data_IF_333096247270
#
_entry.id   IF_333096247270
#
_cell.length_a   1.000
_cell.length_b   1.000
_cell.length_c   1.000
_cell.angle_alpha   90.00
_cell.angle_beta   90.00
_cell.angle_gamma   90.00
#
_symmetry.space_group_name_H-M   'P 1'
#
loop_
_entity.id
_entity.type
_entity.pdbx_description
1 polymer ?
#
# COMPACT_ATOMS: atom_id res chain seq x y z
N UNK A 1 57.73 4.52 5.11
CA UNK A 1 57.64 4.71 6.53
C UNK A 1 56.25 5.39 6.94
N UNK A 2 56.39 4.84 8.09
CA UNK A 2 54.93 4.87 8.45
C UNK A 2 55.24 5.61 10.10
N UNK A 3 54.92 6.75 10.46
CA UNK A 3 55.01 7.41 11.73
C UNK A 3 54.94 6.87 13.00
N UNK A 4 55.31 6.57 13.89
CA UNK A 4 54.96 6.22 14.96
C UNK A 4 54.18 7.20 15.47
N UNK A 5 52.48 7.59 15.20
CA UNK A 5 52.06 8.62 15.79
C UNK A 5 50.33 8.19 15.30
N UNK A 6 50.38 7.28 14.26
CA UNK A 6 48.73 7.09 13.77
C UNK A 6 47.86 6.13 14.51
N UNK A 7 48.38 5.60 15.68
CA UNK A 7 46.84 4.76 16.57
C UNK A 7 45.80 4.96 17.06
N UNK A 8 45.57 6.07 16.45
CA UNK A 8 44.39 7.14 16.52
C UNK A 8 43.32 6.70 15.88
N UNK A 9 44.07 6.78 14.54
CA UNK A 9 43.16 6.65 13.12
C UNK A 9 42.98 4.97 12.69
N UNK A 10 43.69 4.44 12.85
CA UNK A 10 43.62 2.50 12.35
C UNK A 10 42.07 2.38 13.27
N UNK A 11 41.53 2.53 14.41
CA UNK A 11 39.86 2.12 14.95
C UNK A 11 39.30 3.20 13.95
N UNK A 12 39.21 3.70 13.64
CA UNK A 12 38.36 4.52 12.32
C UNK A 12 38.68 4.56 11.18
N UNK A 13 39.84 3.99 10.48
CA UNK A 13 39.83 3.06 9.16
C UNK A 13 39.50 1.77 9.49
N UNK A 14 39.46 1.05 10.29
CA UNK A 14 39.11 -0.27 10.45
C UNK A 14 36.88 -0.66 10.89
N UNK A 15 36.94 0.98 11.45
CA UNK A 15 35.81 0.51 11.14
C UNK A 15 35.04 1.11 10.09
N UNK A 16 35.21 2.04 9.30
CA UNK A 16 34.78 2.14 7.94
C UNK A 16 34.85 1.44 6.95
N UNK A 17 35.82 0.44 6.77
CA UNK A 17 36.27 -0.33 6.22
C UNK A 17 34.71 -1.81 6.35
N UNK A 18 34.64 -2.08 8.19
CA UNK A 18 33.72 -2.43 8.30
C UNK A 18 32.36 -2.50 8.09
N UNK A 19 32.32 -1.07 8.23
CA UNK A 19 30.79 -0.46 8.12
C UNK A 19 30.95 -0.64 5.73
N UNK A 20 31.93 -0.33 5.23
CA UNK A 20 31.67 -0.60 3.80
C UNK A 20 31.48 -2.04 3.38
N UNK A 21 31.82 -2.72 4.42
CA UNK A 21 31.53 -4.37 4.52
C UNK A 21 29.76 -4.72 4.59
N UNK A 22 29.57 -4.27 5.30
CA UNK A 22 28.36 -4.19 6.06
C UNK A 22 27.00 -3.75 5.68
N UNK A 23 27.75 -2.46 4.57
CA UNK A 23 26.29 -2.00 3.67
C UNK A 23 26.40 -2.45 2.35
N UNK A 24 27.69 -2.80 1.68
CA UNK A 24 28.07 -3.82 0.98
C UNK A 24 27.55 -5.89 1.05
N UNK A 25 27.35 -5.84 2.33
CA UNK A 25 26.56 -7.08 2.65
C UNK A 25 25.33 -6.97 1.97
N UNK A 26 24.87 -6.04 3.02
CA UNK A 26 23.26 -5.53 3.42
C UNK A 26 22.99 -5.41 1.49
N UNK A 27 23.43 -4.81 0.71
CA UNK A 27 22.81 -4.47 -0.50
C UNK A 27 22.81 -5.42 -1.27
N UNK A 28 24.00 -6.51 -1.39
CA UNK A 28 23.53 -7.73 -2.12
C UNK A 28 22.42 -8.32 -1.57
N UNK A 29 21.84 -8.72 0.16
CA UNK A 29 21.09 -9.49 0.63
C UNK A 29 19.65 -8.29 -0.19
N UNK A 30 19.25 -7.23 0.04
CA UNK A 30 18.30 -6.57 -0.60
C UNK A 30 17.97 -6.74 -2.21
N UNK A 31 19.11 -6.53 -2.69
CA UNK A 31 19.00 -7.03 -4.52
C UNK A 31 18.91 -8.89 -4.81
N UNK A 32 18.74 -9.25 -3.52
CA UNK A 32 18.81 -11.20 -4.06
C UNK A 32 16.98 -11.11 -3.61
N UNK A 33 16.31 -9.90 -2.77
CA UNK A 33 15.06 -10.23 -2.18
C UNK A 33 14.37 -9.08 -3.10
N UNK A 34 12.83 -10.00 -3.80
CA UNK A 34 11.88 -8.82 -3.90
C UNK A 34 11.53 -8.09 -3.11
N UNK A 35 11.97 -6.55 -3.34
CA UNK A 35 11.28 -5.69 -2.40
C UNK A 35 10.04 -4.80 -2.82
N UNK A 36 9.31 -4.62 -1.82
CA UNK A 36 7.74 -4.32 -1.95
C UNK A 36 7.45 -3.33 -0.92
N UNK A 37 7.27 -2.28 -1.24
CA UNK A 37 6.09 -1.27 -0.60
C UNK A 37 4.63 -1.39 -1.11
N UNK A 38 3.70 -1.86 0.43
CA UNK A 38 2.81 -2.21 0.16
C UNK A 38 1.16 -1.29 0.07
N UNK A 39 1.98 0.17 0.34
CA UNK A 39 1.27 1.01 0.33
C UNK A 39 1.44 2.63 0.11
N UNK A 40 1.75 3.26 -0.79
CA UNK A 40 2.27 4.80 -1.38
C UNK A 40 0.82 5.62 -1.86
N UNK A 41 0.90 6.52 -0.85
CA UNK A 41 -0.29 7.81 -1.28
C UNK A 41 -0.31 8.67 -2.41
N UNK A 42 1.42 8.51 -3.08
CA UNK A 42 1.98 9.20 -3.77
C UNK A 42 0.57 9.93 -4.99
N UNK A 43 -0.35 9.23 -5.66
CA UNK A 43 -1.81 9.55 -6.05
C UNK A 43 -2.23 10.51 -5.53
N UNK A 44 -1.95 10.86 -3.92
CA UNK A 44 -2.82 11.89 -3.39
C UNK A 44 -2.10 13.24 -4.17
N UNK A 45 -1.08 13.47 -4.17
CA UNK A 45 -0.68 14.69 -4.76
C UNK A 45 -0.74 15.21 -6.98
N UNK A 46 -1.85 13.97 -7.39
CA UNK A 46 -1.22 14.40 -8.75
C UNK A 46 -2.62 15.43 -9.49
N UNK A 47 -2.83 15.93 -8.38
CA UNK A 47 -3.37 17.43 -9.16
C UNK A 47 -2.42 18.33 -8.71
N UNK A 48 -1.62 18.20 -8.38
CA UNK A 48 -0.39 19.15 -7.70
C UNK A 48 1.03 19.40 -8.62
N UNK A 49 0.35 19.04 -9.70
CA UNK A 49 1.58 19.29 -11.11
C UNK A 49 3.20 18.49 -10.92
N UNK A 50 2.61 17.45 -10.18
CA UNK A 50 3.84 16.37 -10.02
C UNK A 50 4.41 15.43 -11.10
N UNK A 51 5.49 15.09 -10.99
CA UNK A 51 6.24 14.38 -12.07
C UNK A 51 6.75 12.94 -11.70
N UNK A 52 6.32 11.63 -11.44
CA UNK A 52 7.09 10.38 -11.29
C UNK A 52 8.06 10.35 -11.89
N UNK A 53 8.42 10.77 -13.07
CA UNK A 53 9.73 9.94 -14.07
C UNK A 53 10.90 11.10 -13.30
N UNK A 54 10.73 12.34 -12.95
CA UNK A 54 11.59 13.15 -12.25
C UNK A 54 11.79 13.02 -10.61
N UNK A 55 12.52 13.32 -10.13
CA UNK A 55 12.76 13.16 -8.76
C UNK A 55 12.35 14.69 -8.23
N UNK A 56 10.78 14.57 -7.70
CA UNK A 56 10.47 15.42 -7.79
C UNK A 56 10.75 15.34 -6.18
N UNK A 57 11.12 16.73 -5.34
CA UNK A 57 10.81 17.53 -4.21
C UNK A 57 9.57 17.28 -3.25
N UNK A 58 8.47 17.60 -3.65
CA UNK A 58 6.58 17.28 -3.58
C UNK A 58 7.08 15.85 -2.89
N UNK A 59 7.06 14.83 -3.57
CA UNK A 59 6.70 13.49 -3.43
C UNK A 59 7.81 12.52 -2.44
N UNK A 60 7.49 11.74 -1.70
CA UNK A 60 8.47 10.59 -0.67
C UNK A 60 8.87 9.95 -1.57
N UNK A 61 8.14 9.37 -2.63
CA UNK A 61 8.00 7.96 -3.58
C UNK A 61 7.74 8.37 -4.98
N UNK A 62 8.84 8.40 -5.63
CA UNK A 62 8.99 8.78 -7.36
C UNK A 62 9.86 7.39 -7.99
N UNK A 63 9.84 7.30 -9.14
CA UNK A 63 10.77 6.28 -9.71
C UNK A 63 11.96 6.43 -9.55
N UNK A 64 12.65 7.58 -9.89
CA UNK A 64 14.11 7.76 -9.65
C UNK A 64 14.57 7.26 -8.08
N UNK A 65 13.39 7.59 -6.93
CA UNK A 65 13.63 7.35 -5.76
C UNK A 65 13.71 6.03 -5.36
N UNK A 66 12.91 5.23 -6.02
CA UNK A 66 12.66 3.81 -6.33
C UNK A 66 13.61 2.95 -6.79
N UNK A 67 14.21 3.58 -7.93
CA UNK A 67 15.78 2.96 -8.32
C UNK A 67 16.51 3.24 -7.09
N UNK A 68 16.79 4.34 -6.93
CA UNK A 68 18.21 4.73 -6.31
C UNK A 68 17.88 3.90 -4.41
N UNK A 69 16.72 4.05 -3.83
CA UNK A 69 16.35 3.01 -2.77
C UNK A 69 16.45 1.71 -2.97
N UNK A 70 16.59 0.99 -4.86
CA UNK A 70 16.55 -0.37 -4.71
C UNK A 70 15.05 -0.97 -4.80
N UNK A 71 14.17 -0.41 -4.51
CA UNK A 71 12.62 -0.58 -4.47
C UNK A 71 11.68 -1.24 -5.81
N UNK A 72 11.50 -2.41 -5.59
CA UNK A 72 11.46 -3.17 -7.42
C UNK A 72 9.68 -2.79 -7.58
N UNK A 73 8.94 -2.72 -6.18
CA UNK A 73 7.30 -2.73 -6.15
C UNK A 73 6.68 -1.50 -5.41
N UNK A 74 6.45 -0.68 -5.85
CA UNK A 74 5.40 0.05 -5.36
C UNK A 74 3.66 -0.12 -5.50
N UNK A 75 3.27 -0.37 -4.25
CA UNK A 75 1.22 -0.16 -4.81
C UNK A 75 1.33 1.46 -4.50
N UNK A 76 0.60 1.84 -5.69
CA UNK A 76 0.04 3.09 -5.59
C UNK A 76 -1.28 3.07 -5.17
N UNK A 77 -1.71 3.92 -4.62
CA UNK A 77 -3.29 3.77 -3.63
C UNK A 77 -3.95 4.98 -4.60
N UNK A 78 -5.34 4.85 -4.97
CA UNK A 78 -6.64 5.33 -4.61
C UNK A 78 -6.94 6.01 -3.64
N UNK A 79 -6.75 6.75 -2.74
CA UNK A 79 -7.05 7.30 -1.18
C UNK A 79 -8.33 8.09 -2.00
N UNK A 80 -9.53 7.59 -0.70
CA UNK A 80 -10.73 8.36 -0.56
C UNK A 80 -10.95 8.59 0.90
N UNK A 81 -11.00 9.86 0.94
CA UNK A 81 -11.55 10.26 2.33
C UNK A 81 -12.91 10.27 3.12
N UNK A 82 -13.05 9.62 4.05
CA UNK A 82 -14.69 9.24 4.09
C UNK A 82 -15.64 10.15 4.53
N UNK A 83 -16.30 9.82 3.35
CA UNK A 83 -17.10 11.76 3.38
C UNK A 83 -19.14 11.08 4.16
N UNK A 84 -19.84 11.65 3.32
CA UNK A 84 -21.04 10.65 4.23
C UNK A 84 -21.55 9.90 3.19
N UNK A 85 -22.22 9.07 4.02
CA UNK A 85 -23.03 8.24 2.98
C UNK A 85 -24.39 8.53 2.39
N UNK A 86 -24.37 9.04 2.01
CA UNK A 86 -25.35 9.37 1.01
C UNK A 86 -25.25 9.02 -0.53
N UNK A 87 -26.11 8.65 -1.66
CA UNK A 87 -25.59 7.91 -2.62
C UNK A 87 -24.73 9.03 -3.35
N UNK A 88 -25.53 10.35 -3.50
CA UNK A 88 -24.75 11.20 -4.09
C UNK A 88 -22.82 11.18 -4.03
N UNK A 89 -22.40 11.38 -2.41
CA UNK A 89 -21.71 11.35 -2.26
C UNK A 89 -20.93 10.04 -2.48
N UNK A 90 -20.99 9.07 -2.42
CA UNK A 90 -20.75 7.40 -2.87
C UNK A 90 -20.15 7.82 -4.10
N UNK A 91 -21.43 8.08 -5.15
CA UNK A 91 -21.04 8.26 -6.57
C UNK A 91 -19.77 8.91 -6.99
N UNK A 92 -19.89 10.04 -6.10
CA UNK A 92 -18.54 11.41 -6.52
C UNK A 92 -17.22 10.31 -5.65
N UNK A 93 -17.22 9.32 -4.98
CA UNK A 93 -16.24 8.71 -4.52
C UNK A 93 -15.55 7.41 -5.23
N UNK A 94 -16.84 7.09 -5.59
CA UNK A 94 -16.38 5.81 -6.73
C UNK A 94 -16.06 6.75 -8.18
N UNK A 95 -16.35 7.65 -8.79
CA UNK A 95 -16.12 7.93 -9.62
C UNK A 95 -14.71 8.74 -9.44
N UNK A 96 -14.12 9.12 -8.05
CA UNK A 96 -13.09 9.99 -7.86
C UNK A 96 -12.01 8.23 -7.70
N UNK A 97 -12.14 7.55 -7.28
CA UNK A 97 -11.44 6.13 -7.57
C UNK A 97 -11.19 5.74 -9.18
N UNK A 98 -12.07 5.94 -10.02
CA UNK A 98 -11.77 5.64 -10.75
C UNK A 98 -11.29 6.61 -11.89
N UNK A 99 -10.82 7.58 -11.66
CA UNK A 99 -10.43 8.67 -11.92
C UNK A 99 -8.85 8.59 -11.91
N UNK A 100 -8.73 8.27 -10.65
CA UNK A 100 -7.05 8.23 -9.92
C UNK A 100 -6.40 7.08 -10.38
N UNK A 101 -7.39 5.87 -10.62
CA UNK A 101 -6.46 4.68 -10.59
C UNK A 101 -6.54 4.68 -12.47
N UNK A 102 -7.17 5.58 -13.12
CA UNK A 102 -7.20 5.59 -14.78
C UNK A 102 -5.75 6.09 -14.42
N UNK A 103 -5.27 7.94 -13.91
CA UNK A 103 -4.27 8.62 -13.69
C UNK A 103 -2.90 7.96 -13.23
N UNK A 104 -2.78 6.70 -12.74
CA UNK A 104 -1.64 5.86 -12.11
C UNK A 104 -1.99 5.16 -13.49
N UNK A 105 -2.71 4.42 -14.21
CA UNK A 105 -1.86 3.49 -15.64
C UNK A 105 -1.47 4.61 -16.54
N UNK A 106 -1.91 5.66 -16.75
CA UNK A 106 -1.19 6.80 -17.85
C UNK A 106 -0.62 7.18 -17.35
N UNK A 107 0.19 7.69 -15.94
CA UNK A 107 1.84 8.03 -15.79
C UNK A 107 2.82 6.37 -15.72
N UNK A 108 2.40 5.75 -15.58
CA UNK A 108 3.13 4.16 -15.33
C UNK A 108 3.08 3.95 -16.82
N UNK A 109 2.62 4.06 -18.20
CA UNK A 109 2.55 4.03 -19.27
C UNK A 109 3.58 4.90 -20.22
N UNK A 110 3.37 6.18 -19.66
CA UNK A 110 4.55 7.07 -19.98
C UNK A 110 6.29 6.99 -19.66
N UNK A 111 6.35 6.20 -18.57
CA UNK A 111 7.74 5.85 -18.01
C UNK A 111 8.44 4.78 -18.19
N UNK A 112 9.37 5.17 -18.76
CA UNK A 112 10.10 4.17 -18.96
C UNK A 112 11.05 3.14 -18.10
N UNK A 113 10.51 2.16 -18.71
CA UNK A 113 11.49 0.89 -17.56
C UNK A 113 10.44 0.75 -16.28
N UNK A 114 9.39 1.03 -16.28
CA UNK A 114 7.70 0.92 -15.32
C UNK A 114 6.86 0.35 -16.07
N UNK A 115 6.06 -0.72 -15.37
CA UNK A 115 4.90 -1.35 -15.42
C UNK A 115 4.41 -1.77 -14.45
N UNK A 116 2.75 -1.54 -14.70
CA UNK A 116 1.35 -2.18 -14.01
C UNK A 116 1.96 -3.67 -13.58
N UNK A 117 1.72 -4.29 -12.61
CA UNK A 117 1.74 -5.59 -12.30
C UNK A 117 0.94 -5.87 -11.44
N UNK A 118 -0.16 -7.14 -11.31
CA UNK A 118 -1.13 -7.61 -10.52
C UNK A 118 -0.76 -8.97 -10.08
N UNK A 119 0.25 -9.58 -10.76
CA UNK A 119 0.20 -11.21 -10.24
C UNK A 119 2.31 -11.33 -9.81
N UNK A 120 2.19 -12.01 -8.71
CA UNK A 120 3.90 -12.31 -8.50
C UNK A 120 4.54 -12.62 -9.18
N UNK A 121 4.44 -13.39 -10.34
CA UNK A 121 5.05 -14.02 -11.37
C UNK A 121 5.35 -12.82 -12.36
N UNK A 122 4.49 -11.71 -12.19
CA UNK A 122 5.24 -10.44 -12.98
C UNK A 122 5.86 -9.94 -12.80
N UNK A 123 6.13 -9.55 -11.12
CA UNK A 123 6.62 -9.25 -9.91
C UNK A 123 8.35 -9.21 -10.17
N UNK A 124 7.96 -10.86 -10.39
CA UNK A 124 10.19 -11.12 -10.00
C UNK A 124 10.40 -11.45 -11.71
N UNK A 125 9.42 -11.14 -12.69
CA UNK A 125 10.07 -11.25 -14.01
C UNK A 125 10.13 -9.39 -14.46
N UNK A 126 9.52 -8.46 -14.03
CA UNK A 126 10.17 -7.36 -14.21
C UNK A 126 11.48 -6.76 -13.16
N UNK A 127 11.54 -7.72 -11.96
CA UNK A 127 13.10 -7.28 -11.56
C UNK A 127 13.74 -8.19 -12.11
N UNK A 128 13.63 -8.86 -12.66
CA UNK A 128 14.53 -10.15 -13.90
C UNK A 128 15.11 -9.17 -15.16
N UNK A 129 13.84 -8.66 -15.14
CA UNK A 129 14.32 -7.73 -16.60
C UNK A 129 14.79 -6.20 -16.33
N UNK A 130 14.88 -6.19 -14.87
CA UNK A 130 15.70 -4.19 -14.44
C UNK A 130 14.24 -3.01 -14.72
N UNK A 131 12.89 -3.77 -14.31
CA UNK A 131 12.11 -2.77 -14.31
C UNK A 131 11.33 -3.02 -12.79
N UNK A 132 10.88 -1.17 -12.63
CA UNK A 132 10.06 -1.46 -11.55
C UNK A 132 8.26 -1.51 -12.05
N UNK A 133 8.06 -2.35 -10.49
CA UNK A 133 6.60 -2.62 -11.03
C UNK A 133 6.05 -1.61 -10.10
N UNK A 134 4.66 -1.27 -10.30
CA UNK A 134 3.41 -0.68 -9.94
C UNK A 134 2.40 -1.37 -9.83
N UNK A 135 1.79 -1.91 -8.68
CA UNK A 135 0.31 -2.10 -8.57
C UNK A 135 -0.80 -0.88 -7.76
N UNK A 136 -1.33 -1.32 -7.79
CA UNK A 136 -2.98 -0.59 -7.54
C UNK A 136 -3.88 -1.33 -6.61
N UNK A 137 -3.90 0.16 -5.28
CA UNK A 137 -4.70 -0.49 -4.35
C UNK A 137 -6.01 0.91 -4.95
N UNK A 138 -6.82 0.27 -4.01
CA UNK A 138 -7.98 1.23 -2.88
C UNK A 138 -7.61 1.45 -1.68
N UNK A 139 -7.56 2.72 -1.11
CA UNK A 139 -7.87 2.69 0.51
C UNK A 139 -8.80 3.47 0.65
N UNK A 140 -10.24 2.98 1.61
CA UNK A 140 -11.56 3.10 1.54
C UNK A 140 -12.26 2.53 0.64
N UNK A 141 -12.98 1.51 1.49
CA UNK A 141 -14.25 0.55 0.66
C UNK A 141 -15.30 1.44 0.29
N UNK A 142 -15.30 3.04 0.62
CA UNK A 142 -16.34 4.03 0.68
C UNK A 142 -16.70 4.03 -0.82
N UNK A 143 -15.59 3.96 -1.41
CA UNK A 143 -15.37 3.59 -3.34
C UNK A 143 -15.77 2.80 -4.06
N UNK A 144 -16.77 2.08 -3.17
CA UNK A 144 -17.42 0.66 -3.61
C UNK A 144 -18.74 1.32 -3.77
N UNK A 145 -19.21 2.15 -2.78
CA UNK A 145 -20.40 2.47 -2.82
C UNK A 145 -21.34 1.41 -2.27
N UNK A 146 -22.91 1.56 -2.48
CA UNK A 146 -23.84 0.07 -2.21
C UNK A 146 -23.92 -0.21 -3.60
N UNK A 147 -23.10 -0.73 -4.35
CA UNK A 147 -22.85 -1.41 -6.04
C UNK A 147 -22.09 -2.18 -5.61
N UNK A 148 -21.83 -3.36 -5.37
CA UNK A 148 -21.22 -4.68 -5.26
C UNK A 148 -20.43 -4.82 -6.79
N UNK A 149 -20.99 -4.27 -7.94
CA UNK A 149 -20.96 -4.50 -9.24
C UNK A 149 -19.16 -3.97 -9.35
N UNK A 150 -18.95 -2.63 -8.87
CA UNK A 150 -17.82 -1.89 -8.70
C UNK A 150 -16.57 -2.24 -8.01
N UNK A 151 -16.98 -3.45 -7.31
CA UNK A 151 -15.83 -4.37 -6.64
C UNK A 151 -14.96 -4.99 -8.03
N UNK A 152 -15.90 -5.80 -9.11
CA UNK A 152 -15.52 -6.74 -10.56
C UNK A 152 -14.93 -5.67 -11.17
N UNK A 153 -15.28 -4.35 -11.36
CA UNK A 153 -15.11 -3.33 -12.22
C UNK A 153 -13.59 -2.81 -11.82
N UNK A 154 -13.83 -2.62 -9.99
CA UNK A 154 -12.12 -2.40 -9.77
C UNK A 154 -11.02 -3.58 -9.96
N UNK A 155 -11.63 -4.60 -9.72
CA UNK A 155 -10.45 -6.02 -10.17
C UNK A 155 -10.53 -6.09 -11.87
N UNK A 156 -11.14 -5.67 -12.28
CA UNK A 156 -11.13 -5.56 -14.13
C UNK A 156 -9.61 -4.69 -14.80
N UNK A 157 -10.08 -3.28 -13.82
CA UNK A 157 -8.75 -2.60 -13.96
C UNK A 157 -7.51 -2.82 -13.15
N UNK A 158 -7.20 -3.90 -12.74
CA UNK A 158 -6.54 -4.62 -12.24
C UNK A 158 -6.32 -3.84 -10.80
N UNK A 159 -6.95 -3.34 -9.85
CA UNK A 159 -6.93 -3.07 -8.13
C UNK A 159 -6.20 -4.63 -7.67
N UNK A 160 -5.05 -4.45 -6.85
CA UNK A 160 -4.82 -5.95 -6.32
C UNK A 160 -5.65 -6.38 -4.47
N UNK A 161 -6.14 -4.74 -4.03
CA UNK A 161 -6.45 -5.37 -2.73
C UNK A 161 -7.41 -3.93 -2.38
N UNK A 162 -8.85 -3.87 -1.89
CA UNK A 162 -9.44 -2.45 -1.18
C UNK A 162 -9.09 -2.65 0.04
N UNK A 163 -8.59 -1.47 0.78
CA UNK A 163 -8.83 -1.53 2.01
C UNK A 163 -10.72 -1.16 2.52
N UNK A 164 -10.73 -1.48 3.90
CA UNK A 164 -12.57 -1.74 3.82
C UNK A 164 -12.67 -0.31 4.39
N UNK A 165 -12.09 -0.06 4.87
CA UNK A 165 -12.63 1.61 5.77
C UNK A 165 -11.25 2.26 5.93
N UNK A 166 -11.11 3.30 5.94
CA UNK A 166 -10.20 4.62 6.77
C UNK A 166 -10.68 4.99 8.02
N UNK A 167 -10.26 6.37 8.14
CA UNK A 167 -10.38 7.11 9.41
C UNK A 167 -12.25 7.45 9.72
N UNK A 168 -13.27 6.93 9.88
CA UNK A 168 -14.66 6.61 9.29
C UNK A 168 -15.04 5.68 9.59
N UNK A 169 -16.59 5.22 10.23
CA UNK A 169 -17.06 3.97 10.05
C UNK A 169 -18.07 3.89 8.43
N UNK A 170 -18.31 3.32 7.54
CA UNK A 170 -18.92 3.63 6.63
C UNK A 170 -19.73 2.29 6.21
N UNK A 171 -20.41 1.79 4.88
CA UNK A 171 -21.08 1.21 4.88
C UNK A 171 -21.26 -0.25 5.21
N UNK A 172 -19.63 -0.12 4.83
CA UNK A 172 -18.69 -1.78 4.96
C UNK A 172 -18.41 -2.19 6.72
N UNK A 173 -18.01 -1.72 7.59
CA UNK A 173 -17.65 -1.69 8.07
C UNK A 173 -17.15 -0.50 9.65
N UNK A 174 -17.34 -0.80 10.74
CA UNK A 174 -16.23 0.04 11.67
C UNK A 174 -14.87 0.04 11.81
N UNK A 175 -14.68 1.36 11.36
CA UNK A 175 -12.99 2.09 11.75
C UNK A 175 -12.51 1.93 13.25
N UNK A 176 -11.13 1.47 13.39
CA UNK A 176 -10.41 1.99 14.18
C UNK A 176 -10.51 3.47 14.92
N UNK A 177 -11.03 3.92 14.30
CA UNK A 177 -10.41 5.39 14.32
C UNK A 177 -12.33 6.21 14.05
N UNK A 178 -13.12 5.85 15.70
CA UNK A 178 -14.22 6.00 15.26
C UNK A 178 -14.74 6.93 16.62
N UNK A 179 -16.22 7.63 16.01
CA UNK A 179 -16.35 8.81 17.18
C UNK A 179 -17.81 7.44 17.90
N UNK A 180 -18.03 6.50 17.28
CA UNK A 180 -19.18 5.46 17.88
C UNK A 180 -18.79 4.20 17.01
N UNK A 181 -19.22 3.13 17.56
CA UNK A 181 -19.60 1.74 16.68
C UNK A 181 -20.89 1.70 15.83
N UNK A 182 -21.08 2.19 14.73
CA UNK A 182 -21.63 1.81 13.71
C UNK A 182 -22.93 0.89 13.63
N UNK A 183 -21.54 -0.28 13.35
CA UNK A 183 -21.85 -1.98 13.01
C UNK A 183 -21.95 -2.92 13.55
N UNK A 184 -20.89 -2.59 15.01
CA UNK A 184 -20.19 -3.56 15.91
C UNK A 184 -19.05 -4.27 15.43
N UNK A 185 -18.53 -4.29 13.75
CA UNK A 185 -17.84 -4.86 12.92
C UNK A 185 -18.21 -4.40 11.52
N UNK A 186 -18.09 -6.04 10.64
CA UNK A 186 -18.76 -6.14 9.80
C UNK A 186 -20.38 -5.80 9.66
N UNK A 187 -20.96 -4.94 8.65
CA UNK A 187 -22.39 -5.03 8.49
C UNK A 187 -22.70 -6.46 7.68
N UNK A 188 -23.77 -6.34 7.01
CA UNK A 188 -24.21 -7.36 6.55
C UNK A 188 -23.70 -6.84 4.98
N UNK A 189 -23.55 -5.76 4.29
CA UNK A 189 -23.13 -5.14 3.16
C UNK A 189 -21.71 -5.68 2.88
N UNK A 190 -21.22 -5.01 4.41
CA UNK A 190 -19.58 -5.53 4.33
C UNK A 190 -19.20 -7.34 4.11
N UNK A 191 -19.87 -7.69 4.83
CA UNK A 191 -19.90 -9.13 4.11
C UNK A 191 -19.97 -9.88 2.93
N UNK A 192 -21.10 -9.12 1.91
CA UNK A 192 -21.47 -8.97 1.07
C UNK A 192 -19.96 -8.58 -0.01
N UNK A 193 -19.35 -7.52 0.75
CA UNK A 193 -18.57 -7.01 -0.39
C UNK A 193 -17.49 -8.21 -0.04
N UNK A 194 -17.08 -8.13 1.16
CA UNK A 194 -16.15 -9.40 1.66
C UNK A 194 -15.56 -10.74 0.35
N UNK A 195 -17.06 -10.95 0.38
CA UNK A 195 -17.04 -12.60 -0.44
C UNK A 195 -17.08 -11.63 -2.38
N UNK A 196 -17.32 -10.43 -2.52
CA UNK A 196 -17.23 -10.12 -3.82
C UNK A 196 -15.57 -9.91 -4.20
N UNK A 197 -14.74 -9.44 -3.54
CA UNK A 197 -13.80 -9.58 -3.03
C UNK A 197 -13.09 -10.58 -3.80
N UNK A 198 -13.08 -11.60 -2.61
CA UNK A 198 -12.71 -12.88 -2.94
C UNK A 198 -12.63 -13.93 -4.04
N UNK A 199 -14.35 -13.67 -4.52
CA UNK A 199 -14.88 -13.90 -6.09
C UNK A 199 -13.75 -13.31 -7.13
N UNK A 200 -13.65 -11.84 -6.68
CA UNK A 200 -13.09 -11.38 -8.06
C UNK A 200 -11.28 -11.19 -7.78
N UNK A 201 -10.87 -12.13 -6.34
CA UNK A 201 -8.96 -12.06 -6.79
C UNK A 201 -8.66 -10.92 -5.88
N UNK A 202 -9.20 -9.97 -5.31
CA UNK A 202 -9.01 -9.19 -4.53
C UNK A 202 -8.44 -9.63 -3.13
N UNK A 203 -7.41 -9.10 -2.36
CA UNK A 203 -6.99 -9.14 -1.23
C UNK A 203 -7.95 -8.38 -0.46
N UNK A 204 -8.42 -8.63 0.70
CA UNK A 204 -9.94 -7.78 1.79
C UNK A 204 -8.23 -7.30 2.36
N UNK A 205 -8.07 -5.75 2.44
CA UNK A 205 -7.04 -5.19 3.27
C UNK A 205 -7.64 -4.67 4.59
N UNK A 206 -7.35 -4.85 5.79
CA UNK A 206 -7.90 -4.81 7.16
C UNK A 206 -7.31 -3.33 8.06
N UNK A 207 -6.04 -2.46 6.71
CA UNK A 207 -5.70 -1.45 7.54
C UNK A 207 -6.91 -0.42 7.93
N UNK A 208 -6.69 0.11 9.00
CA UNK A 208 -7.89 0.84 9.59
C UNK A 208 -9.03 0.09 9.90
N UNK A 209 -9.16 -0.60 10.19
CA UNK A 209 -10.32 -1.54 10.87
C UNK A 209 -10.38 -1.55 12.10
N UNK A 210 -11.48 -1.81 12.69
CA UNK A 210 -11.81 -1.93 13.65
C UNK A 210 -11.21 -2.91 14.51
N UNK A 211 -10.77 -3.94 15.70
CA UNK A 211 -10.41 -4.84 15.87
C UNK A 211 -12.06 -6.34 15.73
N UNK A 212 -12.86 -5.58 15.85
CA UNK A 212 -14.26 -6.51 15.40
C UNK A 212 -14.66 -6.33 14.28
N UNK A 213 -14.25 -5.26 13.53
CA UNK A 213 -14.58 -5.37 11.81
C UNK A 213 -13.27 -6.20 11.14
N UNK A 214 -12.07 -6.40 11.85
CA UNK A 214 -10.92 -7.44 11.69
C UNK A 214 -11.20 -8.74 11.37
N UNK A 215 -11.83 -9.37 12.95
CA UNK A 215 -12.18 -10.91 13.39
C UNK A 215 -13.53 -11.24 12.02
N UNK A 216 -14.44 -9.98 12.11
CA UNK A 216 -15.70 -10.34 11.20
C UNK A 216 -14.88 -10.80 9.32
N UNK A 217 -14.22 -10.02 9.05
CA UNK A 217 -13.73 -10.29 8.17
C UNK A 217 -12.84 -11.26 7.70
N UNK A 218 -12.45 -11.69 8.90
CA UNK A 218 -11.35 -13.18 8.60
C UNK A 218 -12.16 -14.82 8.72
N UNK A 219 -13.14 -14.07 9.39
CA UNK A 219 -13.93 -15.33 9.74
C UNK A 219 -15.16 -15.24 7.97
N UNK A 220 -15.36 -14.49 7.52
CA UNK A 220 -16.28 -14.04 6.30
C UNK A 220 -15.55 -14.39 5.09
N UNK A 221 -13.93 -14.43 4.97
CA UNK A 221 -12.96 -14.37 4.13
C UNK A 221 -12.75 -15.83 3.65
N UNK A 222 -12.17 -16.34 2.77
CA UNK A 222 -12.48 -17.67 2.29
C UNK A 222 -10.37 -17.57 1.75
N UNK A 223 -9.95 -16.67 1.92
CA UNK A 223 -8.71 -16.36 1.46
C UNK A 223 -7.82 -15.24 2.04
N UNK A 224 -6.80 -15.02 2.16
CA UNK A 224 -5.85 -14.70 3.27
C UNK A 224 -5.98 -13.30 2.84
N UNK A 225 -6.08 -12.58 4.18
CA UNK A 225 -6.07 -10.89 4.42
C UNK A 225 -5.18 -10.50 4.56
N UNK A 226 -5.15 -9.31 4.12
CA UNK A 226 -3.82 -8.34 4.73
C UNK A 226 -3.82 -7.01 5.60
N UNK A 227 -2.89 -6.44 6.25
CA UNK A 227 -2.69 -5.45 6.33
C UNK A 227 -1.71 -4.30 6.13
N UNK A 228 -2.11 -3.47 5.00
CA UNK A 228 -0.78 -2.71 3.70
C UNK A 228 -0.23 -2.57 4.59
N UNK A 229 -0.77 -1.15 5.59
CA UNK A 229 0.30 -0.26 6.16
C UNK A 229 -0.63 -0.07 7.46
N UNK A 230 -0.11 -1.35 8.09
CA UNK A 230 -0.24 -1.47 10.06
C UNK A 230 1.05 -1.23 10.83
N UNK A 231 0.83 -1.36 12.15
CA UNK A 231 1.73 -1.57 13.23
C UNK A 231 1.55 -2.71 14.20
N UNK A 232 2.56 -2.71 14.83
CA UNK A 232 2.64 -3.77 16.16
C UNK A 232 2.11 -3.03 17.31
N UNK A 233 0.74 -2.77 18.08
CA UNK A 233 0.51 -2.73 19.18
C UNK A 233 1.30 -2.79 19.98
N UNK A 234 1.89 -3.78 20.40
CA UNK A 234 3.18 -4.08 21.53
C UNK A 234 4.30 -2.56 21.48
N UNK A 235 4.46 -2.38 20.19
CA UNK A 235 5.88 -1.64 19.95
C UNK A 235 5.06 0.16 20.57
N UNK A 236 3.77 0.25 19.59
CA UNK A 236 2.98 1.48 20.34
C UNK A 236 1.75 1.11 20.43
N UNK A 237 1.10 1.56 21.62
CA UNK A 237 -0.53 1.10 21.96
C UNK A 237 -0.85 2.46 21.45
N UNK A 238 -1.43 1.91 20.41
CA UNK A 238 -2.47 2.95 19.25
C UNK A 238 -3.80 2.28 18.73
N UNK A 239 -5.28 2.31 18.27
CA UNK A 239 -6.28 1.46 17.95
C UNK A 239 -5.77 1.00 16.46
N UNK A 240 -5.10 1.93 15.92
CA UNK A 240 -5.04 1.46 14.31
C UNK A 240 -3.74 0.52 14.47
N UNK A 241 -2.92 -0.03 15.55
CA UNK A 241 -1.80 -1.05 15.10
C UNK A 241 -2.64 -2.13 16.03
N UNK A 242 -1.97 -3.26 15.41
CA UNK A 242 -2.41 -4.91 15.39
C UNK A 242 -2.07 -5.07 16.81
N UNK A 243 -2.92 -6.27 17.08
CA UNK A 243 -2.26 -6.89 18.32
C UNK A 243 -1.64 -8.37 18.31
N UNK A 244 -0.56 -8.46 18.99
CA UNK A 244 0.34 -9.86 18.75
C UNK A 244 -1.04 -11.09 18.20
N UNK A 245 -2.25 -11.19 18.30
CA UNK A 245 -3.17 -12.60 18.44
C UNK A 245 -3.73 -11.81 17.06
N UNK A 246 -3.92 -10.73 16.65
CA UNK A 246 -4.49 -10.33 15.43
C UNK A 246 -3.32 -10.64 13.90
#
# INVERSE_FOLDING_TARGET
>A
FIAEGDTCMMPLFQQFVNDASEFAQARRVHNSVLTLDSHCDTPMFFDQEVNLEHRDPKLLVDFPKMREGHLDVSTMVAYLPQGDCTPEASEAATAQAFKTLAEIEQRVAHAPGVVLAQHPAQLYRNKLEGKLSVMRGIENGYAIGKDLQNVEKFARMGVVYITLCHNGDNDICDSARRSSQRHGGLSAFGRDVVREMNRCGLMVDLSHAAETSFYDALQCSTTPIVCSHASSRAMCNHPRNLTDDQ
#
